data_IF_560324997972
#
_entry.id   IF_560324997972
#
_cell.length_a   1.000
_cell.length_b   1.000
_cell.length_c   1.000
_cell.angle_alpha   90.00
_cell.angle_beta   90.00
_cell.angle_gamma   90.00
#
_symmetry.space_group_name_H-M   'P 1'
#
loop_
_entity.id
_entity.type
_entity.pdbx_description
1 polymer ?
#
# COMPACT_ATOMS: atom_id res chain seq x y z
N UNK A 1 -33.18 -23.47 -14.06
CA UNK A 1 -32.00 -24.23 -14.57
C UNK A 1 -30.81 -22.53 -14.03
N UNK A 2 -30.40 -23.02 -13.23
CA UNK A 2 -29.01 -21.48 -12.81
C UNK A 2 -27.91 -21.61 -13.90
N UNK A 3 -27.34 -21.02 -14.64
CA UNK A 3 -26.70 -20.81 -15.36
C UNK A 3 -24.79 -20.62 -14.37
N UNK A 4 -24.37 -21.80 -14.33
CA UNK A 4 -23.19 -21.59 -13.06
C UNK A 4 -22.25 -20.80 -14.25
N UNK A 5 -22.23 -19.64 -14.22
CA UNK A 5 -20.67 -18.82 -14.59
C UNK A 5 -19.35 -19.22 -14.60
N UNK A 6 -18.48 -19.64 -15.01
CA UNK A 6 -17.06 -19.81 -15.03
C UNK A 6 -16.56 -18.36 -14.77
N UNK A 7 -15.59 -17.98 -14.10
CA UNK A 7 -14.69 -17.03 -13.89
C UNK A 7 -13.71 -17.27 -14.19
N UNK A 8 -12.83 -16.41 -15.24
CA UNK A 8 -11.33 -16.67 -15.30
C UNK A 8 -10.45 -16.03 -14.97
N UNK A 9 -9.74 -15.87 -14.19
CA UNK A 9 -8.84 -15.08 -13.53
C UNK A 9 -7.38 -14.79 -13.98
N UNK A 10 -6.80 -14.27 -14.86
CA UNK A 10 -5.44 -14.18 -15.51
C UNK A 10 -5.03 -13.77 -14.66
N UNK A 11 -4.87 -12.51 -13.97
CA UNK A 11 -3.82 -11.89 -12.85
C UNK A 11 -4.57 -11.75 -11.64
N UNK A 12 -3.68 -11.52 -10.43
CA UNK A 12 -4.26 -10.50 -9.35
C UNK A 12 -3.38 -9.52 -9.55
N UNK A 13 -3.48 -8.23 -8.97
CA UNK A 13 -2.84 -7.29 -9.55
C UNK A 13 -3.05 -6.47 -7.77
N UNK A 14 -2.14 -6.09 -6.90
CA UNK A 14 -2.41 -5.47 -5.59
C UNK A 14 -1.54 -3.96 -5.91
N UNK A 15 -2.21 -3.10 -5.53
CA UNK A 15 -1.94 -1.95 -6.03
C UNK A 15 -2.42 -0.94 -4.34
N UNK A 16 -0.76 -0.30 -4.14
CA UNK A 16 -0.64 1.20 -3.22
C UNK A 16 -0.56 1.99 -3.39
N UNK A 17 -1.28 3.12 -2.91
CA UNK A 17 -0.46 4.69 -3.33
C UNK A 17 0.39 5.02 -3.03
N UNK A 18 1.17 5.95 -3.75
CA UNK A 18 2.37 6.60 -3.23
C UNK A 18 2.19 8.13 -3.05
N UNK A 19 2.76 8.77 -1.74
CA UNK A 19 2.51 10.20 -1.43
C UNK A 19 4.10 10.31 -2.00
N UNK A 20 4.83 11.66 -2.09
CA UNK A 20 5.64 12.14 -2.56
C UNK A 20 7.10 12.11 -1.71
N UNK A 21 6.04 11.73 -0.02
CA UNK A 21 7.25 11.52 1.24
C UNK A 21 7.45 10.22 1.95
N UNK A 22 6.98 9.21 0.92
CA UNK A 22 7.15 7.53 1.75
C UNK A 22 8.14 7.32 0.94
N UNK A 23 8.94 6.64 2.17
CA UNK A 23 9.69 5.41 1.40
C UNK A 23 8.95 4.24 1.26
N UNK A 24 8.35 3.65 -0.06
CA UNK A 24 7.71 2.82 -0.03
C UNK A 24 8.62 1.23 -0.41
N UNK A 25 7.69 0.41 0.48
CA UNK A 25 8.34 -0.91 0.81
C UNK A 25 8.01 -1.79 -0.65
N UNK A 26 8.27 -2.12 -1.30
CA UNK A 26 7.88 -2.84 -2.38
C UNK A 26 7.81 -4.61 -2.15
N UNK A 27 7.95 -4.83 -1.00
CA UNK A 27 7.89 -6.19 -0.25
C UNK A 27 6.31 -6.59 0.84
N UNK A 28 5.95 -5.19 1.33
CA UNK A 28 4.29 -5.63 1.74
C UNK A 28 3.03 -5.99 0.65
N UNK A 29 3.40 -4.99 -0.13
CA UNK A 29 2.43 -5.48 -1.33
C UNK A 29 2.83 -6.48 -2.64
N UNK A 30 3.79 -6.98 -2.32
CA UNK A 30 4.86 -8.19 -2.86
C UNK A 30 3.61 -9.39 -2.01
N UNK A 31 4.14 -9.42 -0.58
CA UNK A 31 3.27 -10.49 -0.26
C UNK A 31 1.75 -10.44 -0.32
N UNK A 32 1.08 -9.32 -0.39
CA UNK A 32 -0.62 -9.08 -0.44
C UNK A 32 -0.56 -9.57 -1.43
N UNK A 33 -0.18 -9.69 -2.85
CA UNK A 33 -0.75 -9.97 -4.21
C UNK A 33 -0.44 -11.63 -4.10
N UNK A 34 0.83 -11.99 -3.38
CA UNK A 34 1.41 -13.70 -2.74
C UNK A 34 0.26 -14.34 -2.18
N UNK A 35 -0.14 -13.46 -1.42
CA UNK A 35 -1.62 -13.96 -0.67
C UNK A 35 -2.90 -14.56 -1.46
N UNK A 36 -3.22 -13.51 -2.13
CA UNK A 36 -4.18 -14.11 -2.83
C UNK A 36 -4.25 -14.96 -4.09
N UNK A 37 -2.62 -14.96 -4.14
CA UNK A 37 -2.34 -16.20 -5.35
C UNK A 37 -2.67 -17.85 -4.18
N UNK A 38 -1.61 -17.18 -3.21
CA UNK A 38 -2.18 -19.15 -2.03
C UNK A 38 -3.64 -19.01 -2.29
N UNK A 39 -4.21 -18.04 -1.55
CA UNK A 39 -5.83 -18.44 -1.25
C UNK A 39 -6.32 -18.93 -2.15
N UNK A 40 -5.97 -18.63 -3.81
CA UNK A 40 -6.72 -18.57 -4.84
C UNK A 40 -6.38 -20.17 -4.92
N UNK A 41 -4.84 -20.83 -5.05
CA UNK A 41 -5.28 -22.83 -4.62
C UNK A 41 -5.58 -22.87 -3.82
N UNK A 42 -5.31 -22.56 -2.56
CA UNK A 42 -6.19 -23.18 -1.31
C UNK A 42 -7.65 -23.29 -1.60
N UNK A 43 -8.14 -22.55 -2.00
CA UNK A 43 -9.72 -22.61 -2.12
C UNK A 43 -10.21 -22.95 -3.18
N UNK A 44 -9.73 -23.78 -4.51
CA UNK A 44 -9.56 -24.63 -5.51
C UNK A 44 -8.69 -25.95 -5.52
N UNK A 45 -8.34 -26.41 -4.50
CA UNK A 45 -8.01 -28.19 -4.24
C UNK A 45 -7.93 -29.19 -5.64
N UNK A 46 -9.50 -28.91 -6.07
CA UNK A 46 -10.19 -29.64 -7.14
C UNK A 46 -9.49 -29.19 -8.29
N UNK A 47 -9.03 -28.11 -8.34
CA UNK A 47 -8.67 -27.28 -10.21
C UNK A 47 -7.88 -27.92 -10.49
N UNK A 48 -6.90 -28.04 -11.51
CA UNK A 48 -5.81 -28.57 -12.30
C UNK A 48 -4.98 -27.21 -12.45
N UNK A 49 -5.16 -26.15 -12.32
CA UNK A 49 -4.57 -24.30 -12.69
C UNK A 49 -2.67 -25.10 -11.76
N UNK A 50 -2.20 -25.07 -12.41
CA UNK A 50 -0.38 -25.22 -12.40
C UNK A 50 -0.08 -23.65 -11.93
N UNK A 51 -0.84 -22.37 -12.28
CA UNK A 51 -0.08 -20.98 -11.74
C UNK A 51 -0.92 -20.19 -12.23
N UNK A 52 -0.79 -18.78 -11.69
CA UNK A 52 -1.64 -17.83 -11.73
C UNK A 52 -0.58 -16.54 -12.11
N UNK A 53 -1.05 -15.39 -13.18
CA UNK A 53 -0.10 -14.27 -12.83
C UNK A 53 -0.59 -13.59 -11.83
N UNK A 54 0.66 -12.23 -11.30
CA UNK A 54 -0.06 -11.13 -10.41
C UNK A 54 0.52 -10.06 -10.77
N UNK A 55 0.43 -9.57 -10.08
CA UNK A 55 0.91 -7.71 -10.76
C UNK A 55 0.79 -6.94 -9.11
N UNK A 56 2.21 -6.23 -9.12
CA UNK A 56 1.82 -5.24 -8.22
C UNK A 56 2.27 -3.78 -8.38
N UNK A 57 1.37 -2.90 -7.88
CA UNK A 57 1.27 -1.57 -8.61
C UNK A 57 1.88 -0.49 -7.00
N UNK A 58 2.77 0.27 -7.53
CA UNK A 58 3.30 1.35 -6.61
C UNK A 58 3.42 2.61 -7.25
N UNK A 59 2.33 3.82 -6.85
CA UNK A 59 1.70 4.66 -7.81
C UNK A 59 1.69 4.54 -9.10
N UNK A 60 2.47 4.63 -10.07
CA UNK A 60 3.22 4.86 -11.57
C UNK A 60 3.52 3.37 -11.88
N UNK A 61 3.90 2.80 -10.81
CA UNK A 61 5.36 2.02 -11.15
C UNK A 61 4.46 0.18 -11.01
N UNK A 62 4.43 -0.42 -12.60
CA UNK A 62 3.76 -2.18 -12.44
C UNK A 62 5.26 -2.75 -12.35
N UNK A 63 5.16 -4.08 -11.56
CA UNK A 63 5.64 -5.15 -11.76
C UNK A 63 4.94 -6.44 -12.08
N UNK A 64 4.95 -7.06 -12.71
CA UNK A 64 4.12 -8.29 -13.12
C UNK A 64 5.08 -9.80 -12.86
N UNK A 65 4.72 -10.62 -12.08
CA UNK A 65 5.20 -11.95 -11.75
C UNK A 65 4.25 -13.54 -12.40
N UNK A 66 4.81 -14.30 -12.05
CA UNK A 66 3.98 -15.83 -12.31
C UNK A 66 4.26 -16.23 -10.76
N UNK A 67 3.12 -17.33 -10.65
CA UNK A 67 3.24 -17.85 -9.36
C UNK A 67 2.61 -19.10 -9.48
N UNK A 68 3.75 -19.77 -9.37
CA UNK A 68 3.59 -22.17 -9.75
C UNK A 68 2.62 -22.79 -8.41
N UNK A 69 1.31 -23.54 -8.62
CA UNK A 69 0.86 -23.93 -7.09
C UNK A 69 2.28 -24.57 -7.02
N UNK A 70 2.70 -24.90 -5.78
CA UNK A 70 3.61 -26.10 -4.91
C UNK A 70 2.80 -26.50 -3.96
N UNK A 71 3.34 -27.60 -3.57
CA UNK A 71 2.84 -28.72 -2.59
C UNK A 71 3.34 -27.92 -1.38
N UNK A 72 1.95 -27.10 -0.76
CA UNK A 72 1.97 -26.41 0.39
C UNK A 72 2.27 -24.97 0.12
N UNK A 73 1.99 -23.83 0.95
CA UNK A 73 1.55 -22.39 0.58
C UNK A 73 3.23 -22.28 0.53
N UNK A 74 3.93 -23.01 1.59
CA UNK A 74 5.46 -22.56 2.08
C UNK A 74 5.96 -22.52 0.60
N UNK A 75 5.98 -23.43 -0.38
CA UNK A 75 6.58 -23.62 -1.81
C UNK A 75 6.30 -22.72 -2.82
N UNK A 76 5.20 -21.82 -2.68
CA UNK A 76 4.91 -20.90 -3.75
C UNK A 76 5.43 -19.13 -3.38
N UNK A 77 5.85 -18.76 -4.28
CA UNK A 77 7.06 -17.67 -4.69
C UNK A 77 6.36 -16.72 -5.70
N UNK A 78 6.52 -15.88 -5.73
CA UNK A 78 6.60 -14.84 -7.26
C UNK A 78 7.67 -14.92 -7.97
N UNK A 79 7.61 -15.06 -9.18
CA UNK A 79 8.73 -15.53 -9.97
C UNK A 79 8.35 -14.10 -11.15
N UNK A 80 9.61 -13.15 -11.28
CA UNK A 80 9.07 -11.96 -12.30
C UNK A 80 9.23 -12.21 -13.75
N UNK A 81 7.84 -11.66 -14.29
CA UNK A 81 8.22 -12.32 -15.54
C UNK A 81 8.96 -11.46 -16.59
N UNK A 82 9.60 -10.37 -16.67
CA UNK A 82 11.35 -10.17 -16.95
C UNK A 82 12.28 -9.60 -15.68
N UNK A 83 13.49 -9.65 -16.20
CA UNK A 83 14.46 -9.45 -15.51
C UNK A 83 15.09 -11.26 -14.79
N UNK A 84 15.82 -10.82 -14.10
CA UNK A 84 16.46 -12.15 -13.44
C UNK A 84 16.27 -12.26 -12.21
N UNK A 85 15.81 -13.13 -11.60
CA UNK A 85 15.12 -13.65 -10.28
C UNK A 85 15.73 -13.56 -8.72
N UNK A 86 16.46 -12.61 -9.01
CA UNK A 86 16.90 -11.39 -7.62
C UNK A 86 15.67 -10.34 -7.29
N UNK A 87 14.51 -10.20 -6.31
CA UNK A 87 14.07 -9.62 -5.92
C UNK A 87 14.88 -8.41 -5.28
N UNK A 88 15.14 -7.46 -5.63
CA UNK A 88 15.90 -6.54 -4.30
C UNK A 88 15.90 -4.98 -5.15
N UNK A 89 15.51 -4.48 -6.22
CA UNK A 89 15.53 -3.14 -6.27
C UNK A 89 14.36 -2.78 -7.04
N UNK A 90 13.70 -1.56 -6.37
CA UNK A 90 12.70 -0.48 -7.00
C UNK A 90 12.76 -0.06 -8.94
N UNK A 91 13.97 -0.45 -9.25
CA UNK A 91 14.61 -0.14 -10.46
C UNK A 91 14.04 -1.38 -11.28
N UNK A 92 13.56 -2.22 -11.14
CA UNK A 92 12.80 -3.73 -11.83
C UNK A 92 11.22 -3.67 -12.18
N UNK A 93 10.74 -2.37 -11.69
CA UNK A 93 9.34 -1.66 -12.18
C UNK A 93 9.01 -1.02 -12.77
N UNK A 94 8.50 -1.22 -13.77
CA UNK A 94 7.87 -0.40 -14.92
C UNK A 94 7.03 0.51 -14.53
N UNK A 95 7.83 1.89 -15.66
CA UNK A 95 7.11 3.26 -14.99
C UNK A 95 6.13 3.24 -16.17
N UNK A 96 4.68 3.37 -15.79
CA UNK A 96 3.21 3.40 -16.57
C UNK A 96 3.51 4.59 -17.50
N UNK A 97 4.30 5.81 -16.74
CA UNK A 97 4.46 6.84 -17.67
C UNK A 97 5.38 6.87 -19.11
N UNK A 98 5.98 6.25 -18.35
CA UNK A 98 7.15 6.00 -19.63
C UNK A 98 7.35 5.22 -20.94
N UNK A 99 7.32 5.66 -22.14
CA UNK A 99 6.43 4.64 -23.24
C UNK A 99 7.71 3.65 -23.35
N UNK A 100 8.53 3.37 -23.12
CA UNK A 100 9.45 2.49 -23.60
C UNK A 100 8.96 1.00 -22.12
N UNK A 101 9.05 1.43 -21.08
CA UNK A 101 8.17 0.57 -19.99
C UNK A 101 6.98 0.26 -20.42
N UNK A 102 6.14 1.43 -21.01
CA UNK A 102 4.79 0.90 -21.10
C UNK A 102 4.46 -0.40 -22.06
N UNK A 103 5.32 -0.12 -23.44
CA UNK A 103 5.48 -1.62 -24.48
C UNK A 103 6.01 -2.44 -23.92
N UNK A 104 6.92 -2.37 -23.10
CA UNK A 104 7.08 -4.03 -22.44
C UNK A 104 6.00 -4.36 -21.41
N UNK A 105 5.47 -3.65 -20.83
CA UNK A 105 4.47 -4.19 -19.86
C UNK A 105 3.26 -4.43 -20.97
N UNK A 106 2.74 -3.84 -22.03
CA UNK A 106 1.66 -4.06 -23.15
C UNK A 106 2.13 -5.50 -23.51
N UNK A 107 3.27 -5.59 -23.99
CA UNK A 107 3.95 -7.11 -24.70
C UNK A 107 3.96 -7.90 -23.47
N UNK A 108 4.32 -7.96 -22.01
CA UNK A 108 4.02 -8.85 -21.00
C UNK A 108 2.73 -9.05 -20.65
N UNK A 109 1.43 -8.35 -20.87
CA UNK A 109 0.09 -8.49 -20.98
C UNK A 109 -0.17 -9.54 -22.40
N UNK A 110 0.37 -9.36 -23.21
CA UNK A 110 -0.15 -10.03 -24.71
C UNK A 110 0.50 -11.71 -24.19
N UNK A 111 1.53 -11.88 -23.73
CA UNK A 111 2.05 -13.13 -23.37
C UNK A 111 1.12 -13.64 -22.16
N UNK A 112 0.76 -13.03 -21.44
CA UNK A 112 -0.40 -13.58 -20.38
C UNK A 112 -1.57 -14.13 -20.98
N UNK A 113 -1.89 -13.50 -21.81
CA UNK A 113 -3.39 -13.85 -22.66
C UNK A 113 -3.07 -15.37 -23.65
N UNK A 114 -2.10 -15.05 -24.24
CA UNK A 114 -1.38 -16.44 -24.85
C UNK A 114 -0.96 -17.22 -24.53
N UNK A 115 -0.75 -17.35 -22.98
CA UNK A 115 -0.51 -18.49 -22.18
C UNK A 115 -1.54 -18.14 -20.45
N UNK A 116 -2.49 -18.29 -21.18
CA UNK A 116 -3.31 -17.99 -19.41
C UNK A 116 -3.61 -19.40 -18.80
N UNK A 117 -3.69 -19.08 -17.64
CA UNK A 117 -3.82 -20.50 -16.63
C UNK A 117 -4.91 -21.22 -17.58
N UNK A 118 -4.88 -22.70 -17.57
CA UNK A 118 -5.55 -23.87 -17.50
C UNK A 118 -6.06 -24.61 -15.98
N UNK A 119 -6.76 -25.19 -16.14
CA UNK A 119 -8.34 -24.75 -16.39
C UNK A 119 -9.15 -23.91 -15.30
N UNK A 120 -10.41 -23.65 -15.94
CA UNK A 120 -11.05 -22.05 -15.35
C UNK A 120 -11.65 -22.36 -14.03
N UNK A 121 -11.36 -21.29 -13.20
CA UNK A 121 -11.85 -21.33 -12.11
C UNK A 121 -13.37 -21.61 -12.27
N UNK A 122 -14.15 -22.41 -11.25
CA UNK A 122 -15.16 -22.32 -11.07
C UNK A 122 -15.61 -22.18 -9.42
N UNK A 123 -15.73 -20.90 -8.94
CA UNK A 123 -16.29 -20.13 -7.55
C UNK A 123 -17.81 -20.74 -7.61
N UNK A 124 -17.68 -21.67 -6.36
CA UNK A 124 -19.33 -21.82 -5.94
C UNK A 124 -18.85 -21.00 -4.76
N UNK A 125 -19.43 -19.70 -4.87
CA UNK A 125 -19.92 -19.40 -3.66
C UNK A 125 -19.49 -17.12 -3.91
N UNK A 126 -20.81 -16.84 -3.31
CA UNK A 126 -21.07 -15.21 -4.02
C UNK A 126 -20.26 -14.64 -4.61
N UNK A 127 -20.35 -15.07 -6.35
CA UNK A 127 -19.65 -14.35 -6.79
C UNK A 127 -20.20 -13.41 -7.84
N UNK A 128 -19.52 -12.02 -7.77
CA UNK A 128 -20.01 -10.95 -8.68
C UNK A 128 -20.41 -10.71 -10.03
N UNK A 129 -21.80 -10.56 -10.55
CA UNK A 129 -21.71 -11.10 -11.96
C UNK A 129 -21.39 -10.24 -13.05
N UNK A 130 -20.69 -11.03 -13.60
CA UNK A 130 -19.73 -10.20 -14.63
C UNK A 130 -20.30 -9.84 -15.79
N UNK A 131 -20.76 -8.91 -16.22
CA UNK A 131 -20.73 -7.83 -17.29
C UNK A 131 -20.01 -8.79 -18.68
N UNK A 132 -21.02 -8.74 -19.46
CA UNK A 132 -20.32 -9.29 -21.09
C UNK A 132 -19.68 -8.87 -21.74
N UNK A 133 -18.68 -8.22 -20.98
CA UNK A 133 -17.04 -7.91 -21.77
C UNK A 133 -15.78 -7.78 -21.17
N UNK A 134 -15.73 -8.84 -19.64
CA UNK A 134 -14.86 -8.37 -19.35
C UNK A 134 -14.16 -7.13 -18.76
N UNK A 135 -13.68 -7.31 -17.35
CA UNK A 135 -13.23 -6.01 -16.49
C UNK A 135 -12.55 -6.32 -14.93
N UNK A 136 -11.97 -4.92 -14.86
CA UNK A 136 -11.93 -5.67 -13.35
C UNK A 136 -12.15 -5.67 -12.27
N UNK A 137 -12.09 -6.59 -11.56
CA UNK A 137 -12.87 -6.68 -10.17
C UNK A 137 -12.46 -6.95 -9.36
N UNK A 138 -12.68 -5.91 -8.30
CA UNK A 138 -12.18 -5.81 -6.69
C UNK A 138 -12.78 -6.96 -6.03
N UNK A 139 -11.47 -7.59 -5.83
CA UNK A 139 -11.73 -8.72 -4.40
C UNK A 139 -12.00 -8.17 -3.12
N UNK A 140 -12.63 -9.04 -2.28
CA UNK A 140 -12.69 -9.25 -1.21
C UNK A 140 -11.21 -8.85 -0.34
N UNK A 141 -10.89 -7.82 0.62
CA UNK A 141 -9.76 -8.12 1.39
C UNK A 141 -9.50 -9.42 1.99
N UNK A 142 -8.45 -9.84 1.76
CA UNK A 142 -7.90 -11.08 2.45
C UNK A 142 -8.02 -10.71 4.15
N UNK A 143 -8.61 -11.59 4.96
CA UNK A 143 -8.63 -12.01 5.90
C UNK A 143 -6.95 -11.90 6.61
N UNK A 144 -6.34 -11.07 6.78
CA UNK A 144 -5.08 -10.31 7.26
C UNK A 144 -5.79 -9.26 8.06
N UNK A 145 -5.82 -8.76 8.90
CA UNK A 145 -6.01 -7.46 9.19
C UNK A 145 -5.19 -6.60 8.74
N UNK A 146 -5.44 -5.86 7.52
CA UNK A 146 -4.95 -4.65 7.13
C UNK A 146 -5.59 -3.67 7.85
N UNK A 147 -6.06 -3.88 8.97
CA UNK A 147 -6.49 -3.13 9.78
C UNK A 147 -6.48 -4.01 10.65
N UNK A 148 -5.62 -3.26 12.28
CA UNK A 148 -6.21 -3.31 13.70
C UNK A 148 -7.33 -2.23 12.92
N UNK A 149 -8.74 -2.54 13.39
CA UNK A 149 -9.74 -1.20 13.60
C UNK A 149 -9.39 -0.17 14.35
N UNK A 150 -9.06 0.86 13.60
CA UNK A 150 -8.46 1.91 13.69
C UNK A 150 -7.17 1.37 14.69
N UNK A 151 -6.09 1.16 14.66
CA UNK A 151 -4.87 1.93 15.56
C UNK A 151 -5.36 3.41 14.75
N UNK A 152 -5.99 4.07 15.57
CA UNK A 152 -6.49 5.72 15.61
C UNK A 152 -4.68 5.95 15.12
N UNK A 153 -4.50 6.24 14.18
CA UNK A 153 -2.66 6.50 13.92
C UNK A 153 -3.26 7.85 14.63
N UNK A 154 -2.74 8.14 15.25
CA UNK A 154 -2.66 9.65 16.23
C UNK A 154 -2.65 10.77 15.08
N UNK A 155 -4.00 11.46 15.29
CA UNK A 155 -3.89 12.33 14.57
C UNK A 155 -3.76 13.69 15.55
N UNK A 156 -2.82 14.66 14.38
CA UNK A 156 -2.49 15.39 15.47
C UNK A 156 -3.71 17.12 15.16
N UNK A 157 -3.60 17.52 16.80
CA UNK A 157 -4.52 18.64 16.28
C UNK A 157 -4.20 19.28 15.42
N UNK A 158 -4.97 20.26 14.56
CA UNK A 158 -4.69 21.17 13.50
C UNK A 158 -4.97 22.36 13.70
N UNK A 159 -3.79 23.15 13.26
CA UNK A 159 -3.33 24.30 13.99
C UNK A 159 -3.90 25.23 12.82
N UNK A 160 -4.52 26.24 13.46
CA UNK A 160 -4.83 27.64 12.23
C UNK A 160 -4.03 27.77 11.38
N UNK A 161 -4.48 28.40 10.06
CA UNK A 161 -3.48 29.20 9.58
C UNK A 161 -3.75 30.57 9.34
N UNK A 162 -3.08 30.77 10.76
CA UNK A 162 -3.07 32.46 11.20
C UNK A 162 -1.75 33.13 11.14
N UNK A 163 -1.74 34.56 11.12
CA UNK A 163 -0.41 34.81 11.32
C UNK A 163 0.22 34.87 12.59
N UNK A 164 1.60 34.21 12.31
CA UNK A 164 2.33 33.85 14.02
C UNK A 164 2.34 34.72 14.55
N UNK A 165 1.24 34.63 15.81
CA UNK A 165 1.35 35.45 16.89
C UNK A 165 2.39 35.68 17.49
N UNK A 166 2.80 37.04 17.78
CA UNK A 166 4.08 36.85 18.90
C UNK A 166 3.58 36.47 20.01
N UNK A 167 4.07 35.93 20.32
CA UNK A 167 3.94 35.00 22.16
C UNK A 167 4.07 33.67 22.84
N UNK A 168 4.73 33.03 22.14
CA UNK A 168 5.19 31.71 22.78
C UNK A 168 6.46 32.15 24.44
N UNK A 169 6.55 31.43 25.15
CA UNK A 169 7.40 31.82 25.72
C UNK A 169 8.59 31.59 25.04
N UNK A 170 9.92 32.04 25.37
CA UNK A 170 11.67 32.05 25.05
C UNK A 170 11.84 30.39 25.20
N UNK A 171 11.56 29.66 26.60
CA UNK A 171 12.15 28.07 26.93
C UNK A 171 11.59 27.02 25.75
N UNK A 172 10.78 27.46 24.94
CA UNK A 172 9.80 26.57 24.24
C UNK A 172 10.62 26.08 22.56
N UNK A 173 11.21 25.01 22.32
CA UNK A 173 12.06 24.88 21.44
C UNK A 173 11.01 24.15 20.04
N UNK A 174 11.38 24.43 19.01
CA UNK A 174 10.75 24.49 17.86
C UNK A 174 10.71 22.70 16.82
N UNK A 175 9.55 22.32 17.14
CA UNK A 175 9.68 21.06 15.99
C UNK A 175 9.79 21.24 14.92
N UNK A 176 10.43 20.76 13.44
CA UNK A 176 10.65 21.11 12.21
C UNK A 176 9.85 20.50 11.47
N UNK A 177 9.81 18.93 12.08
CA UNK A 177 8.84 17.62 11.68
C UNK A 177 8.09 17.04 12.50
N UNK A 178 7.04 16.34 12.44
CA UNK A 178 6.41 14.91 12.68
C UNK A 178 6.49 13.61 11.90
N UNK A 179 6.84 12.79 12.63
CA UNK A 179 6.39 11.61 12.06
C UNK A 179 5.29 10.53 12.47
N UNK A 180 4.35 10.06 12.06
CA UNK A 180 3.13 9.05 12.43
C UNK A 180 4.27 7.78 12.90
N UNK A 181 4.04 7.45 14.15
CA UNK A 181 4.07 6.02 14.64
C UNK A 181 2.94 5.02 14.75
N UNK A 182 2.96 4.05 14.90
CA UNK A 182 1.93 2.93 15.34
C UNK A 182 0.99 3.48 16.32
N UNK A 183 1.70 3.85 17.67
CA UNK A 183 1.04 4.82 18.67
C UNK A 183 0.61 5.91 19.43
N UNK A 184 2.12 6.71 18.60
CA UNK A 184 2.81 7.62 19.25
C UNK A 184 3.03 8.76 17.66
N UNK A 185 3.91 9.69 17.88
CA UNK A 185 4.70 10.31 17.14
C UNK A 185 5.81 10.72 17.96
N UNK A 186 6.99 10.58 16.32
CA UNK A 186 8.21 11.29 16.92
C UNK A 186 8.44 12.42 16.70
N UNK A 187 9.37 13.22 16.89
CA UNK A 187 9.38 14.55 16.29
C UNK A 187 11.10 15.01 16.28
N UNK A 188 11.28 15.89 15.83
CA UNK A 188 12.73 16.25 15.05
C UNK A 188 12.92 18.14 16.03
N UNK A 189 13.63 18.57 16.02
CA UNK A 189 13.50 19.88 16.78
C UNK A 189 14.91 20.97 15.45
N UNK A 190 14.53 21.89 15.87
CA UNK A 190 15.57 22.74 15.07
C UNK A 190 16.99 22.29 15.26
N UNK A 191 17.01 21.77 16.70
CA UNK A 191 18.66 21.76 17.03
C UNK A 191 18.85 20.32 16.27
N UNK A 192 18.17 19.49 15.72
CA UNK A 192 18.53 18.04 15.56
C UNK A 192 18.27 16.89 16.36
N UNK A 193 17.64 17.40 17.60
CA UNK A 193 17.20 15.62 18.52
C UNK A 193 16.13 15.78 17.99
N UNK A 194 15.68 14.25 18.57
CA UNK A 194 14.59 13.67 18.54
C UNK A 194 14.51 13.20 19.69
N UNK A 195 12.40 13.29 19.44
CA UNK A 195 12.06 13.30 20.68
C UNK A 195 10.81 11.73 20.45
N UNK A 196 9.60 11.72 21.47
CA UNK A 196 8.75 10.82 20.88
C UNK A 196 7.88 11.52 22.47
N UNK A 197 6.29 10.93 21.76
CA UNK A 197 4.95 11.26 23.30
C UNK A 197 3.74 11.53 21.95
N UNK A 198 3.02 11.29 22.99
CA UNK A 198 1.49 11.08 22.68
C UNK A 198 0.96 12.00 21.88
N UNK A 199 -0.09 11.90 21.34
CA UNK A 199 -1.02 13.21 21.27
C UNK A 199 -1.91 14.11 22.25
N UNK A 200 -1.77 13.03 23.37
CA UNK A 200 -2.82 13.79 24.68
C UNK A 200 -2.01 14.86 25.49
N UNK A 201 -0.90 14.66 25.09
CA UNK A 201 0.13 15.86 25.40
C UNK A 201 0.25 16.86 24.69
N UNK A 202 -0.36 16.78 23.57
CA UNK A 202 0.06 18.30 22.37
C UNK A 202 -1.49 18.88 22.68
N UNK A 203 -1.28 20.21 22.83
CA UNK A 203 -2.77 21.18 22.87
C UNK A 203 -2.40 22.20 21.92
N UNK A 204 -3.49 22.77 21.20
CA UNK A 204 -3.58 23.88 20.46
C UNK A 204 -4.23 25.42 21.09
N UNK A 205 -2.84 25.87 20.97
CA UNK A 205 -3.32 27.41 21.86
C UNK A 205 -2.51 28.73 20.59
N UNK A 206 -2.91 29.51 20.63
CA UNK A 206 -2.60 30.70 20.10
C UNK A 206 -2.10 30.21 18.29
N UNK A 207 -2.30 29.30 17.67
CA UNK A 207 -2.00 28.87 16.12
C UNK A 207 -0.54 28.15 16.23
N UNK A 208 -0.30 27.47 17.30
CA UNK A 208 0.47 26.79 18.02
C UNK A 208 0.03 25.42 18.20
N UNK A 209 1.08 24.71 17.99
CA UNK A 209 0.68 22.96 18.69
C UNK A 209 1.64 23.04 19.85
N UNK A 210 1.30 22.86 21.04
CA UNK A 210 2.39 22.76 22.33
C UNK A 210 2.47 21.54 22.86
N UNK A 211 3.59 21.21 23.28
CA UNK A 211 3.63 20.13 24.47
C UNK A 211 4.19 21.40 25.50
N UNK A 212 3.57 21.14 26.15
CA UNK A 212 3.81 22.06 27.93
C UNK A 212 4.98 21.56 28.54
N UNK A 213 4.80 20.03 29.13
CA UNK A 213 5.73 19.30 29.60
C UNK A 213 7.06 19.85 29.02
N UNK A 214 7.57 18.97 27.86
CA UNK A 214 8.53 19.38 27.13
C UNK A 214 9.32 20.60 26.18
N UNK A 215 8.04 21.92 26.56
CA UNK A 215 8.68 23.06 25.69
C UNK A 215 8.92 22.87 24.56
N UNK A 216 7.63 22.53 23.99
CA UNK A 216 7.85 21.69 22.12
C UNK A 216 6.60 22.90 21.74
N UNK A 217 6.68 23.78 20.61
CA UNK A 217 5.80 23.90 20.02
C UNK A 217 6.14 23.73 18.31
N UNK A 218 5.25 23.64 17.53
CA UNK A 218 4.95 23.49 16.28
C UNK A 218 3.96 24.60 15.41
N UNK A 219 3.95 25.18 14.49
CA UNK A 219 3.34 26.33 13.55
C UNK A 219 2.77 25.75 12.05
N UNK A 220 1.84 26.20 11.64
CA UNK A 220 1.43 25.92 10.45
C UNK A 220 2.21 25.70 9.72
N UNK A 221 3.89 25.79 9.92
CA UNK A 221 5.28 25.79 8.73
C UNK A 221 5.53 24.66 9.22
N UNK A 222 5.35 23.81 10.25
CA UNK A 222 5.88 22.48 10.81
C UNK A 222 5.49 21.14 9.36
N UNK A 223 6.47 20.67 9.72
CA UNK A 223 6.28 19.36 8.16
C UNK A 223 5.57 18.44 9.19
N UNK A 224 4.60 18.09 8.43
CA UNK A 224 3.15 17.00 8.62
C UNK A 224 2.72 17.27 9.91
N UNK A 225 2.73 18.76 10.26
CA UNK A 225 1.21 19.20 10.86
C UNK A 225 0.33 19.40 10.35
N UNK A 226 -1.17 18.82 10.78
CA UNK A 226 -2.09 19.31 10.06
C UNK A 226 -2.90 20.76 10.06
N UNK A 227 -3.04 21.43 9.11
CA UNK A 227 -3.46 22.82 9.01
C UNK A 227 -5.25 23.13 8.69
N UNK A 228 -5.75 23.88 9.40
CA UNK A 228 -7.08 23.92 9.67
C UNK A 228 -7.02 25.50 8.93
N UNK A 229 -7.56 25.37 7.28
CA UNK A 229 -7.84 26.91 6.55
C UNK A 229 -8.93 27.26 7.14
#
# INVERSE_FOLDING_TARGET
MTKVRRLQILCFVEGKRTSRSQSYSTKAVEQEALDYCKKLFASNQSNSTDFVYAGTLVGVHLRLWIVHRANGEDGMSLTPLWVAPYPKSNEDYKDLGDSADGQEVLRAFHGMISVAPQPWIETKGIGVVPSSGGGAFQLPTIDRPDFIPESIAPVLPSVPTGPTISGLPPDYVRVTKFLVTTTSYTWMTSSGETGSGRVAELDVERCYLLNKERQLYADSATENVPVRL
#
